data_IF_125565178484
#
_entry.id   IF_125565178484
#
_cell.length_a   1.000
_cell.length_b   1.000
_cell.length_c   1.000
_cell.angle_alpha   90.00
_cell.angle_beta   90.00
_cell.angle_gamma   90.00
#
_symmetry.space_group_name_H-M   'P 1'
#
loop_
_entity.id
_entity.type
_entity.pdbx_description
1 polymer ?
#
# COMPACT_ATOMS: atom_id res chain seq x y z
N UNK A 1 -26.50 7.25 -32.17
CA UNK A 1 -27.18 7.79 -31.19
C UNK A 1 -25.38 7.22 -30.10
N UNK A 2 -24.47 8.57 -30.09
CA UNK A 2 -23.35 8.22 -29.42
C UNK A 2 -23.68 8.18 -27.74
N UNK A 3 -22.93 7.06 -27.09
CA UNK A 3 -22.60 6.65 -25.60
C UNK A 3 -22.89 7.55 -25.07
N UNK A 4 -23.86 8.23 -23.86
CA UNK A 4 -22.99 9.07 -22.82
C UNK A 4 -22.24 8.46 -22.02
N UNK A 5 -20.97 8.07 -22.42
CA UNK A 5 -20.13 7.70 -21.80
C UNK A 5 -19.19 8.33 -20.69
N UNK A 6 -19.39 8.44 -19.19
CA UNK A 6 -19.42 9.47 -18.66
C UNK A 6 -17.92 10.07 -18.25
N UNK A 7 -17.77 11.22 -18.65
CA UNK A 7 -16.43 11.87 -19.03
C UNK A 7 -16.94 13.39 -17.26
N UNK A 8 -15.56 13.18 -17.35
CA UNK A 8 -15.65 14.62 -16.53
C UNK A 8 -16.86 15.64 -16.79
N UNK A 9 -17.17 16.53 -16.01
CA UNK A 9 -17.67 17.91 -16.72
C UNK A 9 -16.96 18.71 -17.86
N UNK A 10 -15.67 18.65 -17.38
CA UNK A 10 -14.89 19.26 -18.65
C UNK A 10 -14.27 18.50 -19.90
N UNK A 11 -14.52 17.43 -19.99
CA UNK A 11 -14.64 16.83 -20.85
C UNK A 11 -15.72 16.82 -21.80
N UNK A 12 -17.39 16.78 -21.27
CA UNK A 12 -18.68 16.66 -22.07
C UNK A 12 -18.36 18.36 -22.66
N UNK A 13 -18.20 19.08 -21.81
CA UNK A 13 -18.21 20.38 -22.43
C UNK A 13 -17.05 20.60 -23.71
N UNK A 14 -15.83 20.26 -23.78
CA UNK A 14 -14.84 20.39 -24.68
C UNK A 14 -15.62 19.49 -25.94
N UNK A 15 -16.00 17.81 -25.97
CA UNK A 15 -16.37 17.26 -26.69
C UNK A 15 -17.44 18.08 -26.82
N UNK A 16 -18.75 18.43 -26.43
CA UNK A 16 -19.91 19.01 -27.67
C UNK A 16 -20.01 20.66 -27.76
N UNK A 17 -18.71 21.39 -27.52
CA UNK A 17 -18.47 22.51 -28.43
C UNK A 17 -17.43 22.27 -29.68
N UNK A 18 -16.46 21.05 -29.63
CA UNK A 18 -15.94 20.99 -30.41
C UNK A 18 -16.86 19.70 -32.05
N UNK A 19 -17.81 19.02 -30.90
CA UNK A 19 -18.75 18.59 -31.82
C UNK A 19 -20.00 19.96 -32.92
N UNK A 20 -20.57 20.81 -32.29
CA UNK A 20 -20.83 21.61 -32.88
C UNK A 20 -20.64 22.56 -33.82
N UNK A 21 -18.63 22.52 -32.91
CA UNK A 21 -17.95 23.21 -34.33
C UNK A 21 -17.77 22.69 -35.39
N UNK A 22 -17.82 21.26 -35.70
CA UNK A 22 -17.21 20.66 -36.89
C UNK A 22 -19.14 20.07 -37.47
N UNK A 23 -19.80 20.37 -36.57
CA UNK A 23 -21.41 20.54 -37.86
C UNK A 23 -21.62 22.04 -38.36
N UNK A 24 -20.93 23.29 -37.56
CA UNK A 24 -21.28 24.74 -38.40
C UNK A 24 -19.87 24.56 -39.19
N UNK A 25 -18.60 23.80 -39.60
CA UNK A 25 -17.87 23.95 -40.51
C UNK A 25 -18.11 23.46 -41.80
N UNK A 26 -18.96 22.03 -41.31
CA UNK A 26 -18.93 21.08 -42.42
C UNK A 26 -20.61 21.82 -43.38
N UNK A 27 -21.42 22.67 -42.54
CA UNK A 27 -22.56 23.18 -43.34
C UNK A 27 -22.46 24.85 -43.51
N UNK A 28 -20.96 25.10 -43.32
CA UNK A 28 -20.91 26.96 -43.35
C UNK A 28 -21.20 27.30 -44.62
N UNK A 29 -21.30 26.39 -45.99
CA UNK A 29 -21.41 26.35 -47.42
C UNK A 29 -22.75 26.28 -47.30
N UNK A 30 -23.48 27.09 -48.21
CA UNK A 30 -25.02 26.11 -49.01
C UNK A 30 -25.01 26.22 -50.10
N UNK A 31 -26.29 24.79 -50.33
CA UNK A 31 -26.11 24.94 -51.45
C UNK A 31 -26.55 26.01 -52.82
N UNK A 32 -26.46 27.10 -51.89
CA UNK A 32 -26.75 28.08 -53.14
C UNK A 32 -25.17 29.18 -53.60
N UNK A 33 -24.31 28.44 -52.72
CA UNK A 33 -22.60 28.85 -52.65
C UNK A 33 -21.87 27.42 -53.74
N UNK A 34 -22.67 26.68 -53.65
CA UNK A 34 -22.87 25.31 -54.43
C UNK A 34 -23.03 25.45 -55.77
N UNK A 35 -24.44 25.78 -55.65
CA UNK A 35 -24.76 26.39 -57.07
C UNK A 35 -24.23 27.32 -57.92
N UNK A 36 -23.71 28.35 -57.23
CA UNK A 36 -22.63 29.53 -57.80
C UNK A 36 -21.43 29.39 -58.76
N UNK A 37 -21.20 28.13 -57.84
CA UNK A 37 -19.55 28.02 -58.11
C UNK A 37 -20.07 26.79 -58.89
N UNK A 38 -20.91 26.06 -59.70
CA UNK A 38 -21.27 25.26 -60.30
C UNK A 38 -22.79 24.99 -61.17
N UNK A 39 -22.70 26.38 -62.28
CA UNK A 39 -24.30 26.85 -62.05
C UNK A 39 -24.53 25.96 -63.54
N UNK A 40 -24.20 25.28 -64.23
CA UNK A 40 -24.11 24.21 -65.46
C UNK A 40 -24.68 23.09 -65.00
N UNK A 41 -24.35 22.59 -64.19
CA UNK A 41 -24.50 20.67 -63.36
C UNK A 41 -26.02 20.98 -62.56
N UNK A 42 -26.02 22.28 -61.74
CA UNK A 42 -27.14 22.76 -60.91
C UNK A 42 -28.64 22.48 -62.37
N UNK A 43 -28.17 23.17 -63.47
CA UNK A 43 -28.94 23.23 -64.35
C UNK A 43 -29.46 22.25 -65.20
N UNK A 44 -28.24 21.50 -65.14
CA UNK A 44 -28.79 20.15 -65.98
C UNK A 44 -29.68 19.01 -64.87
N UNK A 45 -29.31 19.08 -63.78
CA UNK A 45 -29.88 18.14 -63.00
C UNK A 45 -29.76 18.56 -61.37
N UNK A 46 -30.82 19.37 -61.07
CA UNK A 46 -30.64 19.77 -59.51
C UNK A 46 -30.67 18.66 -58.53
N UNK A 47 -31.29 17.49 -59.00
CA UNK A 47 -31.84 16.80 -57.73
C UNK A 47 -30.32 15.95 -57.82
N UNK A 48 -29.62 15.55 -58.80
CA UNK A 48 -28.17 15.11 -58.30
C UNK A 48 -27.24 15.87 -57.42
N UNK A 49 -27.28 17.02 -57.79
CA UNK A 49 -26.54 18.67 -57.26
C UNK A 49 -26.99 18.27 -55.88
N UNK A 50 -27.75 18.20 -55.63
CA UNK A 50 -28.29 18.54 -54.03
C UNK A 50 -27.90 17.64 -53.63
N UNK A 51 -28.35 16.04 -53.75
CA UNK A 51 -27.54 15.01 -53.24
C UNK A 51 -26.31 14.91 -53.24
N UNK A 52 -25.30 15.59 -53.94
CA UNK A 52 -24.19 16.02 -54.44
C UNK A 52 -23.48 16.22 -53.06
N UNK A 53 -23.90 17.28 -53.06
CA UNK A 53 -24.16 18.61 -51.81
C UNK A 53 -23.77 17.98 -50.49
N UNK A 54 -25.20 17.55 -50.32
CA UNK A 54 -25.54 16.88 -49.02
C UNK A 54 -24.56 15.22 -48.72
N UNK A 55 -24.35 14.58 -49.64
CA UNK A 55 -23.10 13.47 -49.68
C UNK A 55 -21.91 14.42 -49.13
N UNK A 56 -21.22 15.32 -50.12
CA UNK A 56 -19.96 16.12 -49.23
C UNK A 56 -20.12 16.95 -47.80
N UNK A 57 -21.35 17.29 -47.80
CA UNK A 57 -21.13 17.90 -46.24
C UNK A 57 -21.31 16.77 -44.85
N UNK A 58 -22.04 15.13 -45.30
CA UNK A 58 -21.99 14.24 -44.68
C UNK A 58 -20.81 13.74 -44.23
N UNK A 59 -20.22 13.65 -45.62
CA UNK A 59 -18.94 12.82 -45.62
C UNK A 59 -18.01 13.75 -44.96
N UNK A 60 -17.46 14.98 -45.13
CA UNK A 60 -16.63 15.97 -44.37
C UNK A 60 -17.06 16.24 -42.81
N UNK A 61 -18.19 15.75 -42.73
CA UNK A 61 -18.62 15.75 -40.67
C UNK A 61 -18.42 14.53 -40.54
N UNK A 62 -18.27 13.49 -41.10
CA UNK A 62 -18.12 11.74 -40.97
C UNK A 62 -16.77 11.95 -41.06
N UNK A 63 -16.43 12.35 -41.57
CA UNK A 63 -14.36 12.31 -41.70
C UNK A 63 -13.80 13.00 -40.56
N UNK A 64 -14.30 14.08 -40.42
CA UNK A 64 -13.58 14.58 -39.12
C UNK A 64 -14.02 14.12 -37.90
N UNK A 65 -15.28 13.65 -37.52
CA UNK A 65 -14.98 12.58 -36.83
C UNK A 65 -14.62 11.61 -36.20
N UNK A 66 -13.89 10.50 -36.96
CA UNK A 66 -12.99 9.66 -37.14
C UNK A 66 -11.71 10.44 -37.28
N UNK A 67 -11.36 11.06 -37.81
CA UNK A 67 -9.78 11.37 -37.66
C UNK A 67 -10.03 12.13 -36.32
N UNK A 68 -10.96 13.12 -35.75
CA UNK A 68 -10.99 13.53 -34.09
C UNK A 68 -10.79 12.36 -33.34
N UNK A 69 -11.99 11.41 -33.03
CA UNK A 69 -11.64 9.83 -32.24
C UNK A 69 -10.94 9.29 -32.33
N UNK A 70 -9.96 9.56 -33.44
CA UNK A 70 -8.64 8.50 -33.51
C UNK A 70 -7.60 9.52 -32.65
N UNK A 71 -7.40 11.03 -33.14
CA UNK A 71 -6.45 11.42 -32.18
C UNK A 71 -6.94 11.70 -30.89
N UNK A 72 -8.27 11.53 -30.47
CA UNK A 72 -8.54 11.21 -28.80
C UNK A 72 -8.08 10.67 -28.29
N UNK A 73 -7.81 8.89 -28.98
CA UNK A 73 -7.55 7.75 -28.78
C UNK A 73 -5.88 7.41 -28.62
N UNK A 74 -5.47 8.56 -29.42
CA UNK A 74 -3.54 8.15 -30.16
C UNK A 74 -3.29 9.10 -28.64
N UNK A 75 -3.65 10.03 -28.15
CA UNK A 75 -3.23 11.50 -27.72
C UNK A 75 -4.06 10.87 -25.74
N UNK A 76 -4.96 10.11 -25.37
CA UNK A 76 -5.35 9.78 -24.69
C UNK A 76 -6.00 10.97 -23.64
N UNK A 77 -7.35 11.73 -25.13
CA UNK A 77 -7.43 13.29 -24.36
C UNK A 77 -8.74 13.40 -23.20
N UNK A 78 -9.06 12.13 -23.75
CA UNK A 78 -10.42 12.32 -22.39
C UNK A 78 -9.48 12.43 -20.86
N UNK A 79 -8.93 10.79 -20.76
CA UNK A 79 -7.98 10.68 -19.40
C UNK A 79 -6.99 12.11 -18.97
N UNK A 80 -6.59 12.58 -20.13
CA UNK A 80 -6.03 13.28 -20.01
C UNK A 80 -6.68 15.00 -18.95
N UNK A 81 -8.02 14.87 -20.46
CA UNK A 81 -8.95 15.98 -19.54
C UNK A 81 -9.78 16.01 -18.20
N UNK A 82 -10.24 14.45 -17.52
CA UNK A 82 -10.53 14.02 -16.36
C UNK A 82 -9.65 14.08 -15.45
N UNK A 83 -8.10 14.12 -16.01
CA UNK A 83 -7.03 14.22 -15.26
C UNK A 83 -6.98 15.31 -14.81
N UNK A 84 -6.72 16.65 -15.51
CA UNK A 84 -6.61 18.04 -15.52
C UNK A 84 -8.15 18.29 -14.71
N UNK A 85 -9.58 17.82 -14.53
CA UNK A 85 -10.75 17.98 -14.48
C UNK A 85 -10.78 17.70 -12.73
N UNK A 86 -10.23 16.66 -12.15
CA UNK A 86 -9.87 16.24 -10.72
C UNK A 86 -8.65 17.04 -10.16
N UNK A 87 -7.20 17.22 -10.63
CA UNK A 87 -6.42 18.52 -10.17
C UNK A 87 -7.25 19.70 -10.13
N UNK A 88 -7.93 20.53 -10.90
CA UNK A 88 -8.57 21.15 -10.71
C UNK A 88 -9.33 21.49 -9.07
N UNK A 89 -10.15 20.32 -9.27
CA UNK A 89 -10.93 19.98 -8.32
C UNK A 89 -10.56 19.71 -7.00
N UNK A 90 -9.70 18.99 -6.56
CA UNK A 90 -8.40 18.60 -5.24
C UNK A 90 -8.19 20.33 -5.09
N UNK A 91 -7.37 20.84 -5.97
CA UNK A 91 -7.05 22.38 -5.59
C UNK A 91 -7.78 22.40 -4.86
N UNK A 92 -8.85 22.82 -5.36
CA UNK A 92 -10.39 24.25 -5.29
C UNK A 92 -10.99 23.71 -3.77
N UNK A 93 -10.70 21.95 -3.03
CA UNK A 93 -10.95 21.49 -1.79
C UNK A 93 -9.83 21.95 -0.95
N UNK A 94 -8.34 21.77 -1.43
CA UNK A 94 -7.44 22.43 -0.59
C UNK A 94 -7.63 23.81 -0.18
N UNK A 95 -8.19 24.77 -0.85
CA UNK A 95 -8.48 26.26 -0.80
C UNK A 95 -9.49 26.01 -0.10
N UNK A 96 -10.77 25.58 0.04
CA UNK A 96 -11.62 25.54 1.09
C UNK A 96 -11.22 25.10 2.60
N UNK A 97 -10.08 24.11 2.67
CA UNK A 97 -9.95 23.89 3.89
C UNK A 97 -8.73 24.67 4.52
N UNK A 98 -8.71 25.68 4.32
CA UNK A 98 -7.52 26.70 4.44
C UNK A 98 -5.82 25.45 4.17
N UNK A 99 -6.00 24.81 3.88
CA UNK A 99 -4.26 24.05 3.80
C UNK A 99 -3.40 24.36 2.01
N UNK A 100 -4.23 25.15 1.55
CA UNK A 100 -3.63 25.82 0.76
C UNK A 100 -1.97 26.10 0.61
N UNK A 101 -1.24 24.99 0.48
CA UNK A 101 0.68 25.84 0.53
C UNK A 101 0.10 26.72 -0.54
N UNK A 102 1.27 28.03 -0.73
CA UNK A 102 1.59 28.32 -1.62
C UNK A 102 2.25 27.71 -3.04
N UNK A 103 1.38 27.75 -4.35
CA UNK A 103 1.91 27.31 -5.42
C UNK A 103 3.46 27.81 -6.06
N UNK A 104 4.26 26.61 -5.98
CA UNK A 104 5.74 26.71 -5.77
C UNK A 104 6.18 26.62 -7.49
N UNK A 105 5.30 26.20 -8.33
CA UNK A 105 5.13 25.31 -9.72
C UNK A 105 6.34 26.96 -10.53
N UNK A 106 7.48 26.08 -10.75
CA UNK A 106 8.23 27.03 -11.93
C UNK A 106 8.15 26.53 -13.25
N UNK A 107 7.98 27.04 -14.49
CA UNK A 107 8.74 26.18 -15.60
C UNK A 107 10.05 25.92 -15.42
N UNK A 108 10.48 26.39 -15.19
CA UNK A 108 12.14 26.20 -15.35
C UNK A 108 12.73 25.80 -14.00
N UNK A 109 11.94 24.66 -13.34
CA UNK A 109 12.11 23.80 -12.59
C UNK A 109 13.86 22.61 -12.47
N UNK A 110 14.52 23.10 -12.05
CA UNK A 110 15.96 21.95 -12.07
C UNK A 110 15.09 20.47 -12.01
N UNK A 111 15.73 19.88 -12.98
CA UNK A 111 15.73 18.41 -12.43
C UNK A 111 15.70 17.40 -11.29
N UNK A 112 16.92 17.91 -10.54
CA UNK A 112 16.88 17.28 -9.28
C UNK A 112 15.63 17.69 -8.04
N UNK A 113 15.14 19.04 -8.41
CA UNK A 113 13.98 19.68 -7.82
C UNK A 113 12.66 18.96 -7.78
N UNK A 114 12.82 18.47 -9.04
CA UNK A 114 11.34 18.29 -9.81
C UNK A 114 11.47 16.45 -9.05
N UNK A 115 12.26 15.99 -8.93
CA UNK A 115 12.48 13.99 -8.20
C UNK A 115 12.70 14.26 -7.07
N UNK A 116 13.46 15.53 -6.38
CA UNK A 116 12.96 15.08 -4.98
C UNK A 116 11.80 15.90 -4.24
N UNK A 117 10.93 16.49 -5.43
CA UNK A 117 9.44 17.08 -4.76
C UNK A 117 8.67 15.63 -4.88
N UNK A 118 8.89 14.66 -5.83
CA UNK A 118 8.27 13.82 -5.75
C UNK A 118 8.80 12.72 -4.61
N UNK A 119 10.33 12.29 -4.61
CA UNK A 119 10.74 11.41 -4.08
C UNK A 119 10.50 11.59 -2.49
N UNK A 120 10.79 12.39 -1.89
CA UNK A 120 10.62 13.11 -0.77
C UNK A 120 9.69 12.36 0.20
N UNK A 121 8.07 12.74 -0.02
CA UNK A 121 6.86 11.94 0.24
C UNK A 121 7.02 10.79 0.71
N UNK A 122 7.68 9.64 -0.53
CA UNK A 122 7.90 8.05 -0.49
C UNK A 122 8.74 8.23 0.58
N UNK A 123 9.93 8.92 0.66
CA UNK A 123 10.95 8.33 1.60
C UNK A 123 10.60 8.79 3.07
N UNK A 124 10.20 9.89 3.24
CA UNK A 124 8.93 10.47 4.64
C UNK A 124 8.44 9.36 5.08
N UNK A 125 7.64 8.67 4.37
CA UNK A 125 6.67 7.57 4.53
C UNK A 125 7.33 6.36 5.14
N UNK A 126 8.52 5.75 4.16
CA UNK A 126 8.67 4.70 4.18
C UNK A 126 10.15 5.18 5.71
N UNK A 127 10.44 5.84 6.15
CA UNK A 127 11.38 6.65 6.88
C UNK A 127 10.40 6.60 8.71
N UNK A 128 9.03 6.47 8.55
CA UNK A 128 7.90 6.53 9.11
C UNK A 128 7.76 4.96 9.79
N UNK A 129 7.67 4.50 8.92
CA UNK A 129 7.55 2.88 8.49
C UNK A 129 8.39 2.49 9.23
N UNK A 130 9.88 2.56 9.27
CA UNK A 130 11.27 1.80 9.56
C UNK A 130 11.39 2.03 10.92
N UNK A 131 11.03 3.65 11.64
CA UNK A 131 10.81 3.96 12.48
C UNK A 131 9.84 3.14 13.65
N UNK A 132 8.54 3.50 12.73
CA UNK A 132 7.99 2.61 14.04
C UNK A 132 7.95 0.95 13.81
N UNK A 133 9.13 0.01 13.47
CA UNK A 133 9.42 -1.19 13.28
C UNK A 133 10.57 -1.16 14.05
N UNK A 134 11.47 -0.01 14.13
CA UNK A 134 12.34 -0.25 15.10
C UNK A 134 12.30 -0.13 16.85
N UNK A 135 11.05 0.92 16.47
CA UNK A 135 9.98 1.02 18.15
C UNK A 135 10.04 -0.79 18.25
N UNK A 136 8.89 -0.86 17.74
CA UNK A 136 8.39 -2.40 17.95
C UNK A 136 9.77 -3.49 18.61
N UNK A 137 10.28 -3.82 17.61
CA UNK A 137 11.62 -4.28 17.74
C UNK A 137 12.54 -3.94 19.31
N UNK A 138 12.55 -2.31 19.66
CA UNK A 138 13.14 -2.13 20.60
C UNK A 138 12.05 -2.87 21.98
N UNK A 139 10.93 -2.50 22.02
CA UNK A 139 9.84 -2.98 23.13
C UNK A 139 10.23 -4.30 23.50
N UNK A 140 9.71 -5.07 22.22
CA UNK A 140 10.37 -6.71 21.79
C UNK A 140 11.37 -7.40 22.72
N UNK A 141 12.50 -6.63 22.15
CA UNK A 141 14.07 -7.11 22.73
C UNK A 141 13.76 -6.79 24.65
N UNK A 142 13.06 -5.84 24.77
CA UNK A 142 13.15 -4.43 26.15
C UNK A 142 12.45 -6.24 26.86
N UNK A 143 11.38 -6.94 26.49
CA UNK A 143 10.51 -7.38 27.11
C UNK A 143 11.15 -9.10 27.07
N UNK A 144 12.20 -9.62 26.32
CA UNK A 144 12.68 -10.65 26.17
C UNK A 144 13.99 -10.32 27.50
N UNK A 145 14.65 -9.28 27.29
CA UNK A 145 15.68 -9.09 27.97
C UNK A 145 15.21 -9.26 29.64
N UNK A 146 14.06 -8.32 29.94
CA UNK A 146 13.24 -8.88 31.24
C UNK A 146 13.00 -10.47 31.30
N UNK A 147 12.50 -11.18 30.84
CA UNK A 147 11.89 -12.34 31.06
C UNK A 147 13.30 -13.39 31.24
N UNK A 148 14.78 -12.88 30.56
CA UNK A 148 15.88 -13.56 30.94
C UNK A 148 16.31 -13.64 31.97
N UNK A 149 16.33 -12.31 31.80
CA UNK A 149 16.82 -12.47 33.55
C UNK A 149 16.11 -12.84 33.96
N UNK A 150 14.68 -12.61 34.41
CA UNK A 150 13.91 -13.63 35.52
C UNK A 150 14.21 -15.00 35.70
N UNK A 151 14.79 -15.47 34.43
CA UNK A 151 14.65 -16.72 34.35
C UNK A 151 16.55 -17.31 34.47
N UNK A 152 16.98 -16.21 34.21
CA UNK A 152 18.51 -16.12 35.30
C UNK A 152 18.62 -16.33 36.55
N UNK A 153 17.73 -15.32 37.24
CA UNK A 153 17.62 -15.16 39.03
C UNK A 153 16.99 -16.02 39.08
N UNK A 154 15.80 -16.82 38.67
CA UNK A 154 15.06 -18.03 39.00
C UNK A 154 16.17 -19.19 39.04
N UNK A 155 16.93 -19.25 38.24
CA UNK A 155 17.87 -20.48 38.15
C UNK A 155 19.46 -20.45 39.19
N UNK A 156 19.60 -19.19 38.93
CA UNK A 156 20.23 -18.67 40.56
C UNK A 156 19.98 -19.22 41.60
N UNK A 157 18.68 -19.09 42.39
CA UNK A 157 17.81 -18.96 43.41
C UNK A 157 18.12 -20.85 43.49
N UNK A 158 17.52 -21.49 42.61
CA UNK A 158 17.41 -22.79 42.13
C UNK A 158 18.74 -23.63 42.63
N UNK A 159 19.62 -22.91 42.41
CA UNK A 159 21.42 -23.73 42.13
C UNK A 159 21.65 -23.33 43.66
N UNK A 160 21.53 -22.47 44.41
CA UNK A 160 21.53 -22.00 45.79
C UNK A 160 21.05 -22.96 46.78
N UNK A 161 19.83 -23.29 46.69
CA UNK A 161 18.60 -24.17 47.31
C UNK A 161 19.38 -25.51 46.73
N UNK A 162 19.90 -26.22 45.82
CA UNK A 162 20.35 -27.22 45.60
C UNK A 162 21.98 -27.66 46.26
N UNK A 163 23.38 -26.40 46.27
CA UNK A 163 24.32 -26.13 47.12
C UNK A 163 23.78 -26.48 48.43
N UNK A 164 22.51 -26.06 48.81
CA UNK A 164 22.33 -25.88 50.31
C UNK A 164 21.52 -27.34 50.63
N UNK A 165 20.99 -27.92 49.75
CA UNK A 165 20.57 -29.43 49.77
C UNK A 165 22.03 -30.35 49.64
N UNK A 166 22.71 -29.86 49.39
CA UNK A 166 23.94 -31.02 48.67
C UNK A 166 24.72 -30.85 49.92
N UNK A 167 25.20 -29.61 50.89
CA UNK A 167 25.52 -29.18 52.24
C UNK A 167 24.56 -30.10 53.08
N UNK A 168 23.79 -29.75 53.13
CA UNK A 168 23.00 -31.00 54.57
C UNK A 168 23.25 -32.09 54.31
N UNK A 169 22.96 -32.80 52.55
CA UNK A 169 23.19 -34.34 52.42
C UNK A 169 25.00 -34.57 52.96
N UNK A 170 25.84 -33.59 52.87
CA UNK A 170 27.28 -34.33 53.05
C UNK A 170 27.57 -34.06 54.71
N UNK A 171 26.64 -33.01 55.46
CA UNK A 171 26.81 -33.52 57.06
C UNK A 171 25.89 -34.61 57.87
N UNK A 172 24.80 -35.11 56.85
CA UNK A 172 24.20 -36.23 57.50
C UNK A 172 25.29 -37.33 56.27
N UNK A 173 25.65 -37.31 55.51
CA UNK A 173 26.64 -38.56 55.38
C UNK A 173 27.89 -38.55 56.05
N UNK A 174 28.55 -37.65 56.80
CA UNK A 174 29.76 -37.19 58.02
C UNK A 174 29.08 -38.25 59.38
N UNK A 175 28.25 -37.22 59.47
CA UNK A 175 27.14 -37.85 60.93
C UNK A 175 26.92 -39.11 60.88
N UNK A 176 26.85 -40.22 59.46
CA UNK A 176 26.79 -41.21 59.49
C UNK A 176 27.97 -42.21 59.18
N UNK A 177 28.81 -41.79 58.83
CA UNK A 177 29.91 -42.07 59.01
C UNK A 177 30.80 -42.16 60.62
N UNK A 178 30.26 -41.46 61.61
CA UNK A 178 30.83 -40.70 62.91
C UNK A 178 29.90 -42.06 63.57
N UNK A 179 28.68 -42.80 62.98
CA UNK A 179 28.27 -43.61 64.14
C UNK A 179 29.30 -44.44 64.13
N UNK A 180 28.73 -44.84 65.53
CA UNK A 180 29.51 -46.23 66.28
C UNK A 180 28.95 -47.91 65.33
N UNK A 181 29.91 -47.88 63.79
CA UNK A 181 29.38 -49.16 63.38
C UNK A 181 29.80 -50.13 64.25
N UNK A 182 30.60 -50.39 64.83
CA UNK A 182 31.06 -51.68 65.45
C UNK A 182 30.48 -51.78 66.91
N UNK A 183 30.38 -51.11 67.18
CA UNK A 183 29.09 -50.82 68.45
C UNK A 183 27.80 -51.09 68.28
N UNK A 184 27.42 -51.00 67.02
CA UNK A 184 25.92 -51.42 66.59
C UNK A 184 25.87 -53.02 65.85
N UNK A 185 26.75 -53.02 65.07
CA UNK A 185 27.16 -54.46 64.70
C UNK A 185 27.29 -55.72 66.54
N UNK A 186 28.07 -55.14 66.95
CA UNK A 186 27.65 -55.93 68.30
C UNK A 186 27.03 -55.82 69.24
N UNK A 187 25.97 -54.73 69.56
CA UNK A 187 24.96 -54.91 69.68
C UNK A 187 23.53 -55.82 69.17
N UNK A 188 23.80 -55.59 67.81
CA UNK A 188 22.62 -56.61 66.66
C UNK A 188 23.39 -58.00 66.82
N UNK A 189 24.71 -57.86 67.49
CA UNK A 189 25.11 -59.70 67.16
C UNK A 189 24.64 -59.87 68.56
N UNK A 190 25.03 -59.48 69.95
CA UNK A 190 24.67 -59.46 70.76
C UNK A 190 22.58 -59.37 70.98
N UNK A 191 22.11 -59.43 70.35
CA UNK A 191 20.48 -58.94 70.53
C UNK A 191 20.30 -60.27 69.38
N UNK A 192 20.60 -60.35 68.53
CA UNK A 192 20.56 -61.29 67.42
C UNK A 192 21.05 -63.16 68.18
N UNK A 193 22.05 -63.30 69.22
CA UNK A 193 22.43 -64.09 70.00
C UNK A 193 21.52 -64.41 71.08
N UNK A 194 21.02 -63.41 71.68
CA UNK A 194 20.23 -63.34 72.87
C UNK A 194 18.44 -63.77 72.21
N UNK A 195 18.27 -63.53 71.13
CA UNK A 195 17.26 -64.16 70.27
C UNK A 195 17.16 -65.75 69.95
N UNK A 196 18.44 -66.08 69.99
CA UNK A 196 18.81 -67.79 69.91
C UNK A 196 17.59 -68.25 70.52
N UNK A 197 17.27 -68.83 70.94
CA UNK A 197 16.69 -69.81 71.88
C UNK A 197 17.76 -71.32 72.42
N UNK A 198 18.49 -71.10 72.96
CA UNK A 198 19.26 -72.15 73.39
C UNK A 198 18.14 -73.89 73.96
N UNK A 199 17.81 -74.17 72.89
CA UNK A 199 17.67 -75.48 72.89
C UNK A 199 18.70 -76.72 73.59
N UNK A 200 18.25 -77.38 74.17
CA UNK A 200 19.00 -78.07 75.18
C UNK A 200 19.75 -77.89 76.44
N UNK A 201 19.62 -77.86 77.89
CA UNK A 201 18.90 -79.55 78.11
C UNK A 201 17.82 -79.81 79.35
#
# INVERSE_FOLDING_TARGET
MFSNQSGSRRWTHFHSALQLAIQRSAHKWTFEDFAECFPLYVESDKNGSSATFNSISEYIEAQNFRDLDKLFKDYKMRENIDTLHKVVNDAKERKLKDDAEKDTWKGDLDPKVAVCARTVPVLKSEAARLRAMISQLEEENQELESELQSKVDGTNNANEQVLEILDNLDAVFQSWRDLPHEEIEAWTVQTAESLKPTLQS
#
